data_IF_528248805514
#
_entry.id   IF_528248805514
#
_cell.length_a   1.000
_cell.length_b   1.000
_cell.length_c   1.000
_cell.angle_alpha   90.00
_cell.angle_beta   90.00
_cell.angle_gamma   90.00
#
_symmetry.space_group_name_H-M   'P 1'
#
loop_
_entity.id
_entity.type
_entity.pdbx_description
1 polymer ?
#
# COMPACT_ATOMS: atom_id res chain seq x y z
N UNK A 1 -4.29 -20.21 5.21
CA UNK A 1 -4.29 -20.74 3.52
C UNK A 1 -3.15 -21.62 3.33
N UNK A 2 -1.64 -21.53 3.93
CA UNK A 2 -0.58 -22.45 3.65
C UNK A 2 -0.76 -23.76 3.59
N UNK A 3 -1.67 -24.05 5.11
CA UNK A 3 -1.42 -25.42 5.34
C UNK A 3 -3.01 -26.06 4.63
N UNK A 4 -4.05 -25.13 3.90
CA UNK A 4 -4.39 -25.88 2.87
C UNK A 4 -4.14 -25.45 1.39
N UNK A 5 -2.86 -25.23 1.24
CA UNK A 5 -2.43 -24.88 -0.06
C UNK A 5 -2.97 -23.75 -0.96
N UNK A 6 -3.53 -22.64 -0.24
CA UNK A 6 -4.15 -21.82 -0.66
C UNK A 6 -3.35 -20.40 -1.46
N UNK A 7 -3.32 -19.81 -2.44
CA UNK A 7 -2.36 -18.78 -2.34
C UNK A 7 -3.17 -17.37 -1.61
N UNK A 8 -2.51 -16.62 -1.34
CA UNK A 8 -2.39 -15.68 -0.63
C UNK A 8 -2.46 -14.66 -1.28
N UNK A 9 -3.31 -13.56 -1.84
CA UNK A 9 -3.34 -12.55 -2.43
C UNK A 9 -3.27 -11.08 -1.93
N UNK A 10 -2.24 -10.18 -1.80
CA UNK A 10 -2.06 -8.73 -1.21
C UNK A 10 -1.93 -7.88 -2.34
N UNK A 11 -2.36 -7.13 -2.02
CA UNK A 11 -3.02 -5.90 -2.87
C UNK A 11 -2.13 -4.54 -1.74
N UNK A 12 -1.45 -3.62 -2.22
CA UNK A 12 -0.83 -2.57 -1.43
C UNK A 12 -1.70 -1.18 -1.98
N UNK A 13 -2.37 -0.88 -1.05
CA UNK A 13 -3.18 0.55 -1.59
C UNK A 13 -3.59 1.51 0.07
N UNK A 14 -3.54 2.51 -0.92
CA UNK A 14 -3.57 3.74 0.25
C UNK A 14 -4.89 5.11 0.23
N UNK A 15 -5.73 4.56 0.11
CA UNK A 15 -7.05 5.12 0.27
C UNK A 15 -8.02 4.31 0.07
N UNK A 16 -9.61 5.28 0.77
CA UNK A 16 -10.64 4.63 1.03
C UNK A 16 -11.60 3.98 -0.40
N UNK A 17 -11.26 4.57 -1.32
CA UNK A 17 -12.11 4.14 -2.80
C UNK A 17 -11.23 3.05 -3.35
N UNK A 18 -10.25 2.96 -3.59
CA UNK A 18 -8.79 2.09 -4.12
C UNK A 18 -9.57 0.34 -2.54
N UNK A 19 -9.42 1.43 -1.61
CA UNK A 19 -9.28 0.22 -0.72
C UNK A 19 -10.50 -0.95 -0.96
N UNK A 20 -11.00 0.04 -0.85
CA UNK A 20 -12.92 -0.46 -1.01
C UNK A 20 -13.04 -1.52 -2.76
N UNK A 21 -12.83 -1.18 -3.03
CA UNK A 21 -12.36 -1.96 -4.50
C UNK A 21 -11.53 -2.82 -4.45
N UNK A 22 -10.53 -2.86 -3.84
CA UNK A 22 -9.47 -4.22 -3.52
C UNK A 22 -9.95 -4.72 -2.75
N UNK A 23 -10.76 -4.66 -1.66
CA UNK A 23 -11.44 -5.65 -0.69
C UNK A 23 -12.24 -6.32 -1.30
N UNK A 24 -13.77 -5.78 -2.24
CA UNK A 24 -14.75 -5.98 -3.17
C UNK A 24 -14.09 -7.33 -3.90
N UNK A 25 -13.05 -7.22 -4.48
CA UNK A 25 -12.66 -7.99 -5.25
C UNK A 25 -12.10 -8.74 -4.83
N UNK A 26 -12.25 -9.67 -3.43
CA UNK A 26 -11.50 -10.36 -2.48
C UNK A 26 -10.51 -10.87 -2.46
N UNK A 27 -9.35 -10.18 -2.64
CA UNK A 27 -8.15 -9.68 -1.81
C UNK A 27 -7.83 -10.30 -0.40
N UNK A 28 -7.01 -11.25 0.17
CA UNK A 28 -6.86 -11.43 1.69
C UNK A 28 -6.05 -10.67 2.59
N UNK A 29 -5.33 -9.86 2.07
CA UNK A 29 -4.38 -8.88 2.49
C UNK A 29 -4.26 -7.32 1.72
N UNK A 30 -4.93 -6.35 2.81
CA UNK A 30 -4.55 -5.14 2.28
C UNK A 30 -2.98 -4.41 2.16
N UNK A 31 -2.19 -4.17 2.25
CA UNK A 31 -1.05 -3.28 2.55
C UNK A 31 -1.26 -1.79 2.44
N UNK A 32 -0.95 -1.22 3.66
CA UNK A 32 -0.74 0.16 3.82
C UNK A 32 0.48 0.43 3.60
N UNK A 33 1.62 0.08 2.31
CA UNK A 33 2.97 0.45 2.50
C UNK A 33 3.79 1.55 2.41
N UNK A 34 4.54 1.82 2.43
CA UNK A 34 5.46 3.17 2.66
C UNK A 34 6.08 3.49 0.94
N UNK A 35 5.35 2.67 0.28
CA UNK A 35 5.77 2.94 -0.85
C UNK A 35 4.83 3.85 -1.41
N UNK A 36 3.52 4.38 -0.36
CA UNK A 36 3.17 6.02 -0.89
C UNK A 36 3.56 6.52 -0.82
N UNK A 37 5.13 7.15 -0.41
CA UNK A 37 5.95 7.81 -0.41
C UNK A 37 5.77 8.03 -1.83
N UNK A 38 5.93 7.01 -3.28
CA UNK A 38 6.59 7.58 -3.98
C UNK A 38 5.15 7.15 -5.13
N UNK A 39 4.24 6.72 -4.86
CA UNK A 39 3.26 6.63 -5.64
C UNK A 39 1.86 7.48 -5.62
N UNK A 40 1.91 7.73 -3.95
CA UNK A 40 0.83 9.51 -3.95
C UNK A 40 1.73 10.56 -3.14
N UNK A 41 2.43 10.35 -2.68
CA UNK A 41 3.38 11.77 -2.33
C UNK A 41 4.33 12.44 -3.47
N UNK A 42 4.84 11.50 -4.09
CA UNK A 42 5.89 12.31 -5.42
C UNK A 42 6.84 11.85 -4.75
N UNK A 43 7.73 11.43 -3.67
CA UNK A 43 8.67 11.32 -3.11
C UNK A 43 9.79 10.94 -4.08
N UNK A 44 11.00 10.69 -3.92
CA UNK A 44 12.03 9.77 -4.89
C UNK A 44 12.59 8.23 -4.38
N UNK A 45 11.90 8.08 -2.83
CA UNK A 45 12.18 7.31 -1.60
C UNK A 45 11.03 6.76 -0.63
N UNK A 46 11.17 6.19 -0.11
CA UNK A 46 10.17 5.71 1.18
C UNK A 46 10.91 6.15 2.66
N UNK A 47 11.81 6.85 2.33
CA UNK A 47 12.76 7.38 3.71
C UNK A 47 12.07 8.58 4.47
N UNK A 48 11.45 9.40 3.73
CA UNK A 48 10.51 10.70 3.97
C UNK A 48 9.53 11.03 4.32
N UNK A 49 8.39 9.78 4.17
CA UNK A 49 7.14 9.12 5.04
C UNK A 49 6.84 9.21 6.22
N UNK A 50 6.64 9.97 6.92
CA UNK A 50 6.36 10.08 8.59
C UNK A 50 5.06 9.11 8.52
N UNK A 51 4.93 8.59 10.19
CA UNK A 51 4.80 8.02 10.68
C UNK A 51 2.88 8.55 11.29
N UNK A 52 2.47 9.89 10.65
CA UNK A 52 1.30 10.78 10.74
C UNK A 52 0.54 10.51 9.38
N UNK A 53 1.35 10.77 8.61
CA UNK A 53 1.15 10.11 7.05
C UNK A 53 0.68 8.74 6.96
N UNK A 54 1.79 7.63 7.22
CA UNK A 54 1.01 6.25 7.01
C UNK A 54 -0.23 5.95 8.02
N UNK A 55 -0.36 6.70 9.69
CA UNK A 55 -1.78 6.77 10.46
C UNK A 55 -2.72 7.12 9.67
N UNK A 56 -2.47 7.98 8.75
CA UNK A 56 -3.57 8.87 7.89
C UNK A 56 -4.05 8.27 6.58
N UNK A 57 -3.33 7.72 5.73
CA UNK A 57 -3.80 6.63 5.13
C UNK A 57 -4.41 5.40 5.50
N UNK A 58 -3.55 4.83 6.52
CA UNK A 58 -4.28 3.46 7.25
C UNK A 58 -5.53 3.69 7.89
N UNK A 59 -5.91 4.88 7.91
CA UNK A 59 -7.12 5.24 8.88
C UNK A 59 -8.25 5.09 7.68
N UNK A 60 -8.20 5.94 6.45
CA UNK A 60 -8.48 6.00 5.29
C UNK A 60 -9.01 4.09 4.65
N UNK A 61 -7.85 3.34 4.58
CA UNK A 61 -7.87 1.89 4.07
C UNK A 61 -8.93 1.19 5.24
N UNK A 62 -8.49 0.96 6.30
CA UNK A 62 -9.27 0.25 7.36
C UNK A 62 -10.53 0.85 7.56
N UNK A 63 -11.17 1.80 6.98
CA UNK A 63 -12.51 2.01 7.10
C UNK A 63 -13.21 2.00 6.05
N UNK A 64 -12.67 1.14 5.01
CA UNK A 64 -13.12 0.87 3.29
C UNK A 64 -12.88 -0.85 3.36
N UNK A 65 -11.96 -1.34 4.33
CA UNK A 65 -11.31 -2.59 4.64
C UNK A 65 -12.62 -3.82 5.53
N UNK A 66 -13.41 -4.57 4.72
CA UNK A 66 -14.58 -5.56 4.99
C UNK A 66 -13.83 -6.57 5.46
N UNK A 67 -13.10 -7.58 4.80
CA UNK A 67 -12.96 -9.04 4.58
C UNK A 67 -11.59 -8.84 4.53
N UNK A 68 -10.33 -8.40 3.80
CA UNK A 68 -9.00 -8.29 3.90
C UNK A 68 -8.56 -7.93 5.41
N UNK A 69 -7.69 -8.86 5.66
CA UNK A 69 -6.54 -8.23 6.82
C UNK A 69 -5.93 -7.02 6.31
N UNK A 70 -5.84 -5.55 6.99
CA UNK A 70 -5.18 -4.66 6.77
C UNK A 70 -4.04 -4.56 7.87
N UNK A 71 -2.78 -4.66 7.41
CA UNK A 71 -1.52 -4.46 7.51
C UNK A 71 -0.25 -3.31 7.53
N UNK A 72 -0.43 -2.14 8.55
CA UNK A 72 0.02 -1.01 8.43
C UNK A 72 2.00 -1.33 8.12
N UNK A 73 2.38 -0.17 6.99
CA UNK A 73 3.87 -0.68 7.21
C UNK A 73 4.87 0.13 7.89
N UNK A 74 5.40 -0.22 8.84
CA UNK A 74 6.29 0.73 9.53
C UNK A 74 7.21 1.66 8.94
N UNK A 75 7.19 3.08 9.11
CA UNK A 75 7.96 3.50 8.01
C UNK A 75 9.45 3.77 8.42
N UNK A 76 10.67 4.34 7.89
CA UNK A 76 11.95 4.68 8.30
C UNK A 76 12.14 5.10 9.36
N UNK A 77 12.73 4.86 10.20
CA UNK A 77 13.09 5.49 11.81
C UNK A 77 11.76 5.66 12.82
N UNK A 78 10.76 4.64 12.47
CA UNK A 78 9.81 4.42 13.46
C UNK A 78 9.95 3.77 14.27
N UNK A 79 10.95 2.44 14.00
CA UNK A 79 11.57 1.01 14.59
C UNK A 79 12.34 0.63 14.90
N UNK A 80 13.47 1.46 13.87
CA UNK A 80 15.27 0.99 14.70
C UNK A 80 16.01 1.41 15.17
N UNK A 81 15.25 2.83 16.63
CA UNK A 81 15.91 3.25 17.55
C UNK A 81 15.88 2.85 18.72
N UNK A 82 14.97 2.21 18.53
CA UNK A 82 14.36 1.14 20.61
C UNK A 82 13.10 0.76 20.36
N UNK A 83 13.48 -0.57 20.99
CA UNK A 83 12.52 -1.21 21.00
C UNK A 83 10.91 -0.45 21.60
N UNK A 84 11.07 0.60 22.34
CA UNK A 84 10.19 1.37 22.77
C UNK A 84 9.16 2.04 21.99
N UNK A 85 10.40 2.56 21.23
CA UNK A 85 9.73 3.72 20.10
C UNK A 85 8.97 2.49 19.01
N UNK A 86 9.55 1.02 18.73
CA UNK A 86 9.23 0.29 17.65
C UNK A 86 7.35 -0.29 18.20
N UNK A 87 7.57 -0.54 19.35
CA UNK A 87 5.94 -0.68 20.66
C UNK A 87 5.06 0.14 20.34
N UNK A 88 5.70 1.68 20.37
CA UNK A 88 4.86 2.52 20.68
C UNK A 88 4.36 3.05 19.15
N UNK A 89 5.56 3.12 18.47
CA UNK A 89 4.35 3.35 16.87
C UNK A 89 3.80 2.29 16.12
N UNK A 90 4.13 0.72 16.40
CA UNK A 90 3.04 -0.18 16.11
C UNK A 90 1.71 0.01 16.94
N UNK A 91 1.78 0.11 17.96
CA UNK A 91 0.74 -0.01 18.76
C UNK A 91 0.00 1.50 18.02
N UNK A 92 0.04 2.53 17.87
CA UNK A 92 -0.35 3.60 17.01
C UNK A 92 -1.34 2.73 15.80
N UNK A 93 -0.38 2.01 14.51
CA UNK A 93 -0.91 1.77 13.53
C UNK A 93 -2.66 0.74 14.01
N UNK A 94 -2.59 -0.15 15.26
CA UNK A 94 -3.77 -0.63 15.60
C UNK A 94 -4.30 0.12 16.36
N UNK A 95 -4.44 1.22 17.23
CA UNK A 95 -5.23 1.74 18.20
C UNK A 95 -5.59 3.17 16.94
N UNK A 96 -4.97 3.80 16.42
CA UNK A 96 -5.13 5.04 15.35
C UNK A 96 -5.87 4.60 14.18
N UNK A 97 -4.48 3.79 13.64
CA UNK A 97 -4.86 3.47 11.92
C UNK A 97 -6.02 2.17 11.91
N UNK A 98 -6.34 1.44 13.05
CA UNK A 98 -7.07 0.15 13.33
C UNK A 98 -7.30 -0.77 12.06
N UNK A 99 -5.26 -0.52 11.91
CA UNK A 99 -4.85 -1.90 11.21
C UNK A 99 -4.66 -3.40 12.31
N UNK A 100 -5.04 -4.54 11.75
CA UNK A 100 -5.15 -5.44 12.63
C UNK A 100 -3.54 -6.68 12.65
N UNK A 101 -2.49 -5.52 11.78
CA UNK A 101 -1.24 -6.06 11.71
C UNK A 101 -0.25 -4.51 11.47
N UNK A 102 1.28 -5.34 11.39
CA UNK A 102 2.36 -4.25 11.03
C UNK A 102 3.07 -5.10 10.44
N UNK A 103 3.91 -3.92 9.43
CA UNK A 103 5.03 -4.51 8.54
C UNK A 103 6.69 -4.22 8.66
N UNK A 104 7.62 -4.91 9.03
CA UNK A 104 8.81 -3.96 9.20
C UNK A 104 9.81 -5.30 8.46
N UNK A 105 10.89 -3.85 8.11
CA UNK A 105 11.53 -4.57 7.38
C UNK A 105 13.26 -4.44 8.50
N UNK A 106 13.45 -5.79 7.55
CA UNK A 106 14.51 -6.33 7.93
C UNK A 106 15.15 -8.26 8.78
N UNK A 107 16.09 -8.42 8.82
CA UNK A 107 16.48 -9.24 9.81
C UNK A 107 17.04 -9.14 10.90
N UNK A 108 18.47 -9.83 11.09
CA UNK A 108 18.99 -9.60 12.38
C UNK A 108 18.93 -8.40 13.03
N UNK A 109 19.67 -7.53 12.21
CA UNK A 109 19.54 -6.31 12.74
C UNK A 109 18.11 -5.29 13.79
N UNK A 110 17.09 -6.04 13.21
CA UNK A 110 15.93 -5.30 13.91
C UNK A 110 15.06 -6.45 14.83
N UNK A 111 15.46 -7.64 14.66
CA UNK A 111 15.25 -8.66 15.75
C UNK A 111 14.62 -7.97 17.15
N UNK A 112 15.27 -7.72 17.92
CA UNK A 112 14.88 -7.34 19.45
C UNK A 112 13.60 -6.52 19.21
N UNK A 113 13.82 -5.90 18.01
CA UNK A 113 12.48 -5.01 17.68
C UNK A 113 11.16 -6.12 17.27
N UNK A 114 11.77 -6.76 16.56
CA UNK A 114 10.08 -7.38 16.03
C UNK A 114 9.72 -8.41 16.96
N UNK A 115 10.98 -8.82 18.21
CA UNK A 115 10.36 -9.30 19.63
C UNK A 115 9.72 -8.79 20.73
N UNK A 116 10.23 -7.83 20.58
CA UNK A 116 9.10 -6.69 21.89
C UNK A 116 7.97 -6.59 20.93
N UNK A 117 7.78 -5.82 19.95
CA UNK A 117 6.44 -5.71 18.97
C UNK A 117 5.27 -7.24 19.23
N UNK A 118 5.88 -8.31 18.83
CA UNK A 118 5.34 -9.59 19.23
C UNK A 118 4.71 -9.59 20.43
N UNK A 119 5.56 -9.90 21.34
CA UNK A 119 5.24 -9.88 23.12
C UNK A 119 4.19 -9.00 23.45
N UNK A 120 4.19 -7.48 22.99
CA UNK A 120 3.53 -6.51 23.27
C UNK A 120 1.94 -6.87 22.42
N UNK A 121 1.85 -8.48 21.47
CA UNK A 121 0.29 -8.73 21.48
C UNK A 121 -0.13 -7.98 20.28
N UNK A 122 1.36 -7.59 19.43
CA UNK A 122 0.87 -6.97 17.79
C UNK A 122 1.42 -7.79 17.26
N UNK A 123 0.13 -7.89 15.91
CA UNK A 123 0.67 -9.27 14.71
C UNK A 123 1.94 -8.55 14.20
N UNK A 124 3.00 -9.17 13.38
CA UNK A 124 4.22 -8.53 12.84
C UNK A 124 3.98 -9.27 11.51
N UNK A 125 4.49 -8.71 10.23
CA UNK A 125 4.59 -9.68 9.05
C UNK A 125 6.30 -8.85 8.80
N UNK A 126 7.24 -9.92 8.43
CA UNK A 126 8.19 -9.78 8.45
C UNK A 126 8.86 -9.07 6.76
N UNK A 127 9.74 -8.66 6.32
CA UNK A 127 9.87 -8.09 5.71
C UNK A 127 11.67 -8.21 5.23
N UNK A 128 12.31 -9.42 3.81
CA UNK A 128 13.32 -9.34 3.96
C UNK A 128 13.62 -9.25 2.03
N UNK A 129 14.99 -9.14 1.60
CA UNK A 129 15.68 -9.41 0.40
C UNK A 129 15.51 -7.76 -0.14
N UNK A 130 15.26 -6.94 -1.07
CA UNK A 130 15.28 -6.40 -1.16
C UNK A 130 14.19 -5.25 -0.19
N UNK A 131 14.78 -4.34 1.17
CA UNK A 131 14.03 -3.49 1.84
C UNK A 131 14.67 -2.11 1.80
N UNK A 132 13.30 -1.21 0.86
CA UNK A 132 13.45 -0.19 0.37
C UNK A 132 14.00 1.07 1.44
N UNK A 133 14.05 0.95 2.54
CA UNK A 133 14.14 1.40 3.86
C UNK A 133 15.60 1.66 3.84
N UNK A 134 16.48 0.38 3.18
CA UNK A 134 17.79 0.63 3.43
C UNK A 134 18.65 0.74 1.95
N UNK A 135 17.51 1.56 1.03
CA UNK A 135 18.35 2.12 -0.03
C UNK A 135 19.68 2.52 -0.26
N UNK A 136 20.19 3.47 0.69
CA UNK A 136 21.62 4.06 1.35
C UNK A 136 22.55 3.00 1.15
N UNK A 137 22.21 2.31 2.16
CA UNK A 137 22.89 0.95 2.11
C UNK A 137 23.50 -0.06 1.01
N UNK A 138 22.26 -0.16 0.55
CA UNK A 138 22.42 -1.22 -0.59
C UNK A 138 22.99 -0.61 -2.14
N UNK A 139 22.88 0.68 -1.77
CA UNK A 139 23.33 1.66 -2.98
C UNK A 139 22.52 1.68 -4.16
N UNK A 140 20.90 1.78 -4.07
CA UNK A 140 20.31 1.39 -4.79
C UNK A 140 19.23 -0.05 -4.72
N UNK A 141 17.94 0.36 -5.62
CA UNK A 141 17.37 -1.15 -5.51
C UNK A 141 17.77 -2.07 -6.42
N UNK A 142 18.67 -3.26 -5.89
CA UNK A 142 19.22 -4.55 -6.47
C UNK A 142 18.33 -5.43 -6.01
N UNK A 143 18.45 -6.49 -6.58
CA UNK A 143 18.46 -7.85 -6.45
C UNK A 143 19.39 -8.33 -5.22
N UNK A 144 18.53 -9.24 -4.02
CA UNK A 144 19.45 -9.35 -2.99
C UNK A 144 19.61 -10.92 -3.01
N UNK A 145 19.91 -11.81 -2.17
CA UNK A 145 20.55 -13.27 -2.41
C UNK A 145 21.13 -13.71 -3.48
N UNK A 146 21.77 -13.11 -4.29
CA UNK A 146 22.51 -13.93 -6.02
C UNK A 146 23.47 -14.77 -5.60
N UNK A 147 24.47 -14.32 -4.53
CA UNK A 147 25.28 -15.28 -3.88
C UNK A 147 25.21 -16.30 -2.89
N UNK A 148 25.86 -17.76 -3.04
CA UNK A 148 24.96 -18.68 -1.66
C UNK A 148 25.21 -18.06 -0.73
N UNK A 149 26.26 -17.03 -0.34
CA UNK A 149 26.59 -17.11 1.25
C UNK A 149 25.14 -15.28 1.45
N UNK A 150 25.00 -14.72 0.45
CA UNK A 150 23.86 -13.84 0.89
C UNK A 150 23.01 -14.72 0.82
N UNK A 151 22.61 -15.90 0.39
CA UNK A 151 21.04 -16.36 0.11
C UNK A 151 20.92 -17.09 1.51
N UNK A 152 22.42 -17.83 2.23
CA UNK A 152 22.27 -18.64 3.38
C UNK A 152 21.70 -17.41 4.31
N UNK A 153 22.83 -16.17 4.31
CA UNK A 153 21.94 -15.29 5.29
C UNK A 153 20.72 -14.71 5.25
N UNK A 154 19.83 -14.48 3.81
CA UNK A 154 18.53 -14.33 3.92
C UNK A 154 17.70 -15.45 4.75
N UNK A 155 18.00 -16.86 4.48
CA UNK A 155 17.29 -17.99 4.69
C UNK A 155 17.40 -17.96 6.25
N UNK A 156 18.70 -17.45 7.34
CA UNK A 156 18.75 -17.75 8.23
C UNK A 156 18.06 -16.54 9.00
N UNK A 157 18.04 -15.14 8.44
CA UNK A 157 17.44 -14.04 9.05
C UNK A 157 15.89 -14.59 8.57
N UNK A 158 15.16 -15.34 8.04
CA UNK A 158 13.71 -15.38 7.74
C UNK A 158 13.74 -16.65 9.00
N UNK A 159 14.09 -17.69 8.86
CA UNK A 159 14.07 -18.42 10.54
C UNK A 159 14.25 -17.78 11.83
N UNK A 160 14.78 -16.87 11.92
CA UNK A 160 15.27 -15.74 13.03
C UNK A 160 13.99 -15.08 13.03
N UNK A 161 13.34 -14.61 12.30
CA UNK A 161 11.78 -13.79 12.18
C UNK A 161 10.71 -14.48 12.42
N UNK A 162 10.79 -15.83 11.77
CA UNK A 162 9.78 -16.66 12.19
C UNK A 162 10.20 -17.53 13.77
N UNK A 163 11.08 -17.59 14.21
CA UNK A 163 10.96 -17.75 15.79
C UNK A 163 10.83 -16.47 16.89
N UNK A 164 11.02 -15.55 15.74
CA UNK A 164 10.39 -14.34 16.62
C UNK A 164 9.34 -14.20 16.78
N UNK A 165 8.24 -15.11 15.93
CA UNK A 165 6.75 -14.92 16.20
C UNK A 165 6.09 -14.60 14.99
N UNK A 166 6.52 -13.37 13.96
CA UNK A 166 6.30 -12.75 12.45
C UNK A 166 5.44 -14.37 12.29
N UNK A 167 3.74 -13.56 11.47
CA UNK A 167 3.07 -14.49 11.23
C UNK A 167 2.99 -14.92 9.81
N UNK A 168 3.94 -13.72 8.90
CA UNK A 168 4.05 -14.27 7.67
C UNK A 168 5.14 -13.20 7.23
N UNK A 169 5.88 -13.60 6.26
CA UNK A 169 7.52 -12.84 5.55
C UNK A 169 7.38 -12.53 4.18
N UNK A 170 7.54 -11.42 4.03
CA UNK A 170 7.65 -10.51 2.48
C UNK A 170 8.68 -11.13 1.77
N UNK A 171 9.33 -11.28 0.73
CA UNK A 171 9.59 -11.56 0.25
C UNK A 171 10.26 -10.94 -1.49
N UNK A 172 11.55 -9.82 -1.47
CA UNK A 172 11.39 -8.88 -1.88
C UNK A 172 12.65 -8.60 -3.07
N UNK A 173 12.71 -9.09 -4.30
CA UNK A 173 13.48 -8.76 -5.40
C UNK A 173 14.38 -10.15 -5.21
N UNK A 174 14.52 -10.78 -4.59
CA UNK A 174 15.48 -12.31 -4.67
C UNK A 174 14.93 -13.18 -5.79
N UNK A 175 16.03 -13.95 -5.74
CA UNK A 175 15.94 -15.04 -6.75
C UNK A 175 14.42 -16.34 -6.94
N UNK A 176 14.35 -16.81 -7.63
CA UNK A 176 13.57 -17.32 -7.14
C UNK A 176 13.14 -19.05 -6.89
N UNK A 177 14.78 -19.23 -7.11
CA UNK A 177 15.42 -20.38 -6.24
C UNK A 177 15.87 -20.47 -4.98
N UNK A 178 15.96 -18.81 -4.27
CA UNK A 178 15.91 -18.83 -2.92
C UNK A 178 14.42 -18.70 -2.29
N UNK A 179 13.94 -17.98 -2.93
CA UNK A 179 12.56 -17.37 -2.47
C UNK A 179 11.90 -19.26 -2.33
N UNK A 180 11.83 -19.92 -3.24
CA UNK A 180 11.67 -21.51 -3.18
C UNK A 180 11.97 -21.97 -2.11
N UNK A 181 13.52 -22.11 -1.59
CA UNK A 181 14.08 -22.89 -0.54
C UNK A 181 13.59 -21.66 0.87
N UNK A 182 13.14 -21.01 0.72
CA UNK A 182 12.63 -19.83 2.39
C UNK A 182 11.41 -20.75 2.39
N UNK A 183 10.40 -20.15 1.06
CA UNK A 183 8.79 -21.18 1.67
C UNK A 183 8.98 -22.17 1.71
N UNK A 184 9.75 -23.37 1.71
CA UNK A 184 9.68 -24.49 1.95
C UNK A 184 10.48 -25.09 3.16
N UNK A 185 11.02 -23.67 3.69
CA UNK A 185 11.61 -24.18 4.99
C UNK A 185 11.20 -23.75 6.24
N UNK A 186 9.81 -22.59 6.10
CA UNK A 186 9.33 -22.18 7.18
C UNK A 186 8.16 -22.68 6.98
N UNK A 187 7.25 -22.27 8.32
CA UNK A 187 5.75 -22.93 8.44
C UNK A 187 4.66 -21.61 8.06
N UNK A 188 5.71 -20.67 8.27
CA UNK A 188 4.54 -19.51 8.34
C UNK A 188 4.27 -19.38 6.91
N UNK A 189 3.10 -18.46 6.46
CA UNK A 189 3.49 -17.71 4.96
C UNK A 189 4.15 -16.81 4.25
N UNK A 190 5.02 -16.82 3.16
CA UNK A 190 5.83 -16.30 2.40
C UNK A 190 5.02 -15.91 1.50
N UNK A 191 5.28 -14.14 1.04
CA UNK A 191 4.49 -13.64 -0.10
C UNK A 191 5.64 -12.48 -0.94
N UNK A 192 5.38 -12.97 -1.96
CA UNK A 192 6.69 -12.88 -3.11
C UNK A 192 6.07 -11.41 -3.47
N UNK A 193 7.16 -10.55 -3.56
CA UNK A 193 7.35 -9.21 -4.56
C UNK A 193 8.45 -9.35 -5.21
N UNK A 194 8.22 -9.91 -6.86
CA UNK A 194 9.44 -9.75 -7.34
C UNK A 194 10.34 -10.83 -7.01
N UNK A 195 9.95 -12.17 -6.28
CA UNK A 195 10.51 -13.34 -5.93
C UNK A 195 10.33 -14.78 -6.46
N UNK A 196 9.34 -14.29 -8.08
CA UNK A 196 8.97 -15.74 -8.31
C UNK A 196 7.71 -16.52 -7.80
N UNK A 197 7.48 -17.67 -8.82
CA UNK A 197 6.11 -18.05 -8.43
C UNK A 197 5.77 -19.20 -7.51
N UNK A 198 6.82 -18.97 -6.50
CA UNK A 198 7.11 -20.04 -5.42
C UNK A 198 7.15 -19.93 -4.13
N UNK A 199 6.45 -18.79 -3.95
CA UNK A 199 6.25 -18.17 -2.57
C UNK A 199 4.92 -18.45 -2.06
N UNK A 200 4.26 -18.67 -1.07
CA UNK A 200 2.78 -18.69 -0.85
C UNK A 200 1.81 -17.58 -1.04
N UNK A 201 2.12 -17.02 -1.20
CA UNK A 201 1.14 -16.04 -2.17
C UNK A 201 1.89 -14.48 -2.66
N UNK A 202 0.83 -13.51 -3.52
CA UNK A 202 2.02 -12.12 -3.88
C UNK A 202 1.51 -10.95 -3.60
N UNK A 203 2.34 -10.43 -3.62
CA UNK A 203 1.93 -8.63 -3.76
C UNK A 203 1.99 -7.77 -4.74
N UNK A 204 1.20 -6.75 -5.22
CA UNK A 204 1.51 -5.84 -5.74
C UNK A 204 1.27 -4.88 -5.47
N UNK A 205 1.69 -3.37 -6.09
CA UNK A 205 1.26 -1.89 -5.95
C UNK A 205 -0.21 -1.59 -6.74
N UNK A 206 -1.28 -1.22 -6.15
CA UNK A 206 -2.99 -1.38 -6.84
C UNK A 206 -2.59 -0.43 -8.23
N UNK A 207 -1.81 0.90 -8.15
CA UNK A 207 -1.47 1.67 -9.25
C UNK A 207 -0.56 1.09 -10.16
N UNK A 208 0.82 0.29 -9.84
CA UNK A 208 1.09 -0.35 -11.09
C UNK A 208 0.06 -1.82 -11.65
N UNK A 209 -0.61 -2.09 -10.89
CA UNK A 209 -1.41 -3.36 -11.25
C UNK A 209 -2.39 -3.03 -12.70
N UNK A 210 -2.92 -1.59 -12.39
CA UNK A 210 -4.34 -1.10 -13.15
C UNK A 210 -3.45 0.04 -14.14
N UNK A 211 -2.32 0.13 -14.14
CA UNK A 211 -1.48 0.95 -15.47
C UNK A 211 -1.42 2.10 -15.41
N UNK A 212 -1.58 2.77 -13.84
CA UNK A 212 -0.98 4.52 -13.30
C UNK A 212 -0.31 4.78 -13.57
N UNK A 213 1.18 3.84 -12.80
CA UNK A 213 2.43 4.63 -12.95
C UNK A 213 2.60 4.29 -14.15
N UNK A 214 3.67 5.26 -14.86
CA UNK A 214 4.72 5.42 -16.06
C UNK A 214 5.42 4.17 -16.58
N UNK A 215 6.18 4.14 -15.21
CA UNK A 215 7.26 2.71 -15.27
C UNK A 215 6.98 1.93 -13.94
N UNK A 216 7.60 0.91 -14.65
CA UNK A 216 6.66 -0.71 -13.49
C UNK A 216 8.30 -1.50 -13.59
N UNK A 217 8.28 -1.91 -12.44
CA UNK A 217 9.65 -3.41 -12.22
C UNK A 217 9.05 -4.42 -13.06
N UNK A 218 10.40 -4.75 -13.28
CA UNK A 218 10.17 -6.07 -14.24
C UNK A 218 9.43 -7.49 -14.19
N UNK A 219 9.18 -7.19 -12.82
CA UNK A 219 8.39 -8.31 -12.06
C UNK A 219 7.01 -8.01 -11.97
N UNK A 220 6.43 -6.69 -12.33
CA UNK A 220 5.08 -5.71 -12.36
C UNK A 220 4.25 -6.29 -13.46
N UNK A 221 3.26 -7.50 -13.33
CA UNK A 221 1.89 -7.84 -14.77
C UNK A 221 1.13 -6.42 -14.26
N UNK A 222 0.97 -5.65 -15.73
CA UNK A 222 -0.32 -4.64 -15.47
C UNK A 222 -1.61 -5.88 -15.89
N UNK A 223 -2.57 -5.34 -15.67
CA UNK A 223 -3.69 -6.03 -15.55
C UNK A 223 -4.63 -5.23 -16.32
N UNK A 224 -4.72 -3.66 -15.95
CA UNK A 224 -5.01 -2.93 -16.62
C UNK A 224 -4.43 -2.02 -17.49
N UNK A 225 -4.57 -0.49 -18.14
CA UNK A 225 -4.12 0.83 -18.65
C UNK A 225 -5.07 1.64 -18.72
N UNK A 226 -5.14 2.02 -17.23
CA UNK A 226 -6.43 3.40 -17.00
C UNK A 226 -5.48 4.55 -16.90
N UNK A 227 -3.90 4.62 -16.86
CA UNK A 227 -3.59 6.00 -17.07
C UNK A 227 -4.22 7.19 -17.97
N UNK A 228 -3.72 5.98 -19.54
CA UNK A 228 -4.72 6.93 -20.50
C UNK A 228 -6.14 7.38 -20.53
N UNK A 229 -6.96 6.49 -20.20
CA UNK A 229 -8.00 6.82 -19.85
C UNK A 229 -8.44 7.73 -19.17
N UNK A 230 -7.69 7.83 -17.89
CA UNK A 230 -8.36 8.69 -17.05
C UNK A 230 -7.81 10.18 -17.51
N UNK A 231 -6.63 10.48 -18.71
CA UNK A 231 -6.00 11.60 -18.55
C UNK A 231 -7.47 12.09 -20.04
N UNK A 232 -7.40 11.17 -20.45
CA UNK A 232 -8.35 11.52 -21.64
C UNK A 232 -9.55 12.09 -21.39
N UNK A 233 -10.28 11.42 -19.91
CA UNK A 233 -11.41 11.96 -19.74
C UNK A 233 -11.05 13.27 -18.95
N UNK A 234 -10.28 13.51 -18.63
CA UNK A 234 -10.07 15.16 -17.58
C UNK A 234 -9.57 15.69 -19.05
N UNK A 235 -8.73 15.62 -20.54
CA UNK A 235 -9.17 16.03 -21.72
C UNK A 235 -10.41 16.70 -22.48
N UNK A 236 -11.45 15.35 -22.14
CA UNK A 236 -12.49 15.60 -22.39
C UNK A 236 -13.43 16.42 -21.75
N UNK A 237 -13.52 16.33 -20.82
CA UNK A 237 -14.21 17.55 -19.15
C UNK A 237 -13.67 19.16 -19.84
N UNK A 238 -12.29 19.16 -19.89
CA UNK A 238 -11.44 20.24 -20.02
C UNK A 238 -12.32 21.12 -21.65
N UNK A 239 -12.31 20.17 -22.69
CA UNK A 239 -12.46 20.82 -23.91
C UNK A 239 -14.07 21.10 -24.07
N UNK A 240 -14.76 19.91 -23.49
CA UNK A 240 -16.23 20.97 -23.16
C UNK A 240 -16.66 21.96 -22.56
N UNK A 241 -16.25 21.70 -21.03
CA UNK A 241 -16.03 23.34 -20.46
C UNK A 241 -15.66 24.56 -21.23
N UNK A 242 -14.29 24.29 -21.89
CA UNK A 242 -14.07 25.85 -22.57
C UNK A 242 -15.09 25.94 -23.88
N UNK A 243 -14.98 24.90 -24.63
CA UNK A 243 -16.60 24.91 -25.84
C UNK A 243 -17.93 25.27 -25.04
N UNK A 244 -18.19 25.47 -23.99
CA UNK A 244 -19.44 25.41 -23.41
C UNK A 244 -20.49 24.32 -23.64
N UNK A 245 -19.73 23.24 -24.12
CA UNK A 245 -20.86 21.68 -24.28
C UNK A 245 -21.36 21.11 -22.53
N UNK A 246 -20.56 21.59 -21.44
CA UNK A 246 -21.12 21.31 -20.48
C UNK A 246 -20.73 22.53 -19.50
N UNK A 247 -21.59 22.95 -18.41
CA UNK A 247 -22.63 21.95 -18.16
C UNK A 247 -23.87 22.27 -19.23
N UNK A 248 -24.50 20.99 -19.68
CA UNK A 248 -26.11 20.93 -20.10
C UNK A 248 -26.97 21.95 -18.96
N UNK A 249 -28.74 21.72 -19.84
CA UNK A 249 -29.62 21.77 -18.91
C UNK A 249 -29.55 20.31 -18.03
N UNK A 250 -29.77 19.37 -18.43
CA UNK A 250 -29.56 17.92 -17.83
C UNK A 250 -28.68 17.97 -16.26
N UNK A 251 -27.62 18.64 -16.75
CA UNK A 251 -26.44 18.89 -15.10
C UNK A 251 -26.80 20.28 -14.27
N UNK A 252 -27.88 20.68 -14.60
CA UNK A 252 -28.27 22.07 -13.65
C UNK A 252 -29.81 21.98 -12.64
N UNK A 253 -30.07 23.11 -11.92
CA UNK A 253 -30.78 22.78 -10.95
C UNK A 253 -32.32 23.81 -11.62
N UNK A 254 -33.57 23.70 -11.82
CA UNK A 254 -34.09 24.45 -12.08
C UNK A 254 -34.67 25.14 -10.84
N UNK A 255 -35.31 26.75 -11.02
CA UNK A 255 -35.96 27.37 -9.84
C UNK A 255 -37.63 27.20 -10.02
N UNK A 256 -38.57 27.25 -9.33
CA UNK A 256 -40.04 26.97 -9.69
C UNK A 256 -40.32 28.14 -10.35
N UNK A 257 -41.10 28.18 -11.96
CA UNK A 257 -40.95 29.31 -12.64
C UNK A 257 -41.68 30.56 -11.90
N UNK A 258 -42.64 30.21 -10.63
CA UNK A 258 -42.84 31.36 -9.78
C UNK A 258 -42.24 32.46 -9.48
N UNK A 259 -40.84 31.75 -8.72
CA UNK A 259 -39.66 32.30 -8.25
C UNK A 259 -39.02 33.14 -9.26
N UNK A 260 -38.73 32.21 -10.57
CA UNK A 260 -38.20 33.38 -11.64
C UNK A 260 -38.99 34.58 -12.14
N UNK A 261 -40.13 34.53 -12.03
CA UNK A 261 -40.96 35.79 -12.41
C UNK A 261 -40.90 36.77 -10.98
N UNK A 262 -40.96 36.16 -10.11
CA UNK A 262 -40.85 37.42 -9.09
C UNK A 262 -39.21 37.79 -8.77
N UNK A 263 -37.81 37.41 -9.05
CA UNK A 263 -36.53 37.65 -9.29
C UNK A 263 -36.89 38.59 -10.63
N UNK A 264 -37.38 38.24 -11.58
CA UNK A 264 -36.74 39.26 -13.15
C UNK A 264 -37.48 40.45 -12.36
N UNK A 265 -39.32 40.31 -11.78
CA UNK A 265 -39.72 41.59 -11.62
C UNK A 265 -39.10 42.40 -10.45
N UNK A 266 -38.30 41.96 -9.72
CA UNK A 266 -37.37 43.20 -8.53
C UNK A 266 -36.72 44.21 -8.72
N UNK A 267 -36.07 43.40 -10.57
CA UNK A 267 -35.50 44.24 -11.05
C UNK A 267 -35.82 45.76 -11.53
N UNK A 268 -37.08 45.84 -11.46
CA UNK A 268 -37.98 46.67 -12.60
C UNK A 268 -38.15 47.98 -11.24
N UNK A 269 -38.16 47.57 -9.84
CA UNK A 269 -38.43 48.67 -8.94
C UNK A 269 -37.41 49.24 -8.58
N UNK A 270 -36.17 49.08 -9.01
CA UNK A 270 -34.69 49.27 -8.28
C UNK A 270 -34.37 50.33 -9.47
N UNK A 271 -34.86 50.65 -10.55
CA UNK A 271 -34.73 51.75 -11.37
C UNK A 271 -35.37 53.07 -11.15
N UNK A 272 -36.68 53.29 -10.69
CA UNK A 272 -37.52 54.34 -10.47
C UNK A 272 -37.28 54.92 -9.17
N UNK A 273 -36.66 54.78 -8.43
CA UNK A 273 -36.44 55.90 -7.21
C UNK A 273 -34.83 56.44 -7.52
#
# INVERSE_FOLDING_TARGET
MKGRGERIVMVSTYDHLTAKMVDEAGVDIILVGDSLANVILGYQDTLSVTMDEMIHHTKAVSRAAKRALVVGDMPFMSYQASAEDAIKNAGRFLKEGRAQAVKVEGGRGVMKKVEAIVQSGIPVMGHLGLTPQWVHQFGGFKVRGKTAAAARAILEDAKMLERAGVFSLVLECVPWQLAKLVTKKLEIPTIGCGAGPYCDGQVLVFHDLVGLTASTPKFVKRYADLGGPMKKAVEDFRNEVKTGKFPTLEHSYEMPAGEVKELAGARKRKRRG
#
